data_IF_239729967452
#
_entry.id   IF_239729967452
#
_cell.length_a   1.000
_cell.length_b   1.000
_cell.length_c   1.000
_cell.angle_alpha   90.00
_cell.angle_beta   90.00
_cell.angle_gamma   90.00
#
_symmetry.space_group_name_H-M   'P 1'
#
loop_
_entity.id
_entity.type
_entity.pdbx_description
1 polymer ?
#
# COMPACT_ATOMS: atom_id res chain seq x y z
N UNK A 1 -37.91 2.06 19.86
CA UNK A 1 -36.68 2.93 19.76
C UNK A 1 -35.87 2.49 20.39
N UNK A 2 -35.54 0.98 21.06
CA UNK A 2 -34.63 0.31 21.51
C UNK A 2 -33.27 -0.18 20.41
N UNK A 3 -34.10 -0.35 19.09
CA UNK A 3 -33.28 -0.79 18.18
C UNK A 3 -32.22 -0.13 17.62
N UNK A 4 -33.01 1.51 17.69
CA UNK A 4 -31.98 2.56 16.64
C UNK A 4 -31.17 2.83 17.45
N UNK A 5 -31.05 3.18 18.86
CA UNK A 5 -30.10 3.30 20.21
C UNK A 5 -29.14 1.90 19.71
N UNK A 6 -29.63 0.90 19.27
CA UNK A 6 -28.41 -0.51 19.66
C UNK A 6 -27.05 -0.27 18.07
N UNK A 7 -28.54 0.50 16.97
CA UNK A 7 -27.82 0.59 15.64
C UNK A 7 -26.44 2.00 16.08
N UNK A 8 -26.73 2.86 16.57
CA UNK A 8 -25.78 4.05 16.87
C UNK A 8 -24.65 3.71 17.74
N UNK A 9 -24.57 2.94 18.86
CA UNK A 9 -23.75 2.15 19.54
C UNK A 9 -22.78 1.15 18.97
N UNK A 10 -23.25 0.17 17.63
CA UNK A 10 -22.71 -0.51 17.11
C UNK A 10 -21.95 -0.03 15.81
N UNK A 11 -22.14 1.62 15.43
CA UNK A 11 -21.25 2.18 14.38
C UNK A 11 -20.69 2.75 14.92
N UNK A 12 -20.54 3.36 16.39
CA UNK A 12 -19.36 3.97 17.09
C UNK A 12 -18.26 3.08 17.30
N UNK A 13 -18.84 1.71 18.07
CA UNK A 13 -18.18 0.35 17.93
C UNK A 13 -16.68 0.17 16.76
N UNK A 14 -17.82 0.18 15.67
CA UNK A 14 -17.23 -0.49 13.79
C UNK A 14 -16.04 0.92 13.76
N UNK A 15 -16.56 1.56 14.06
CA UNK A 15 -15.69 3.30 14.02
C UNK A 15 -14.50 2.78 14.88
N UNK A 16 -14.45 2.90 16.11
CA UNK A 16 -12.95 3.00 16.64
C UNK A 16 -12.37 1.23 16.41
N UNK A 17 -12.91 0.70 15.78
CA UNK A 17 -12.06 -0.83 15.60
C UNK A 17 -11.39 -0.42 14.52
N UNK A 18 -11.61 0.32 12.93
CA UNK A 18 -11.53 0.59 12.29
C UNK A 18 -10.31 1.58 12.59
N UNK A 19 -10.50 3.02 13.16
CA UNK A 19 -9.22 3.67 13.37
C UNK A 19 -8.08 3.22 13.93
N UNK A 20 -8.30 1.87 15.07
CA UNK A 20 -7.55 1.41 15.55
C UNK A 20 -6.49 0.60 14.78
N UNK A 21 -7.26 -0.20 13.95
CA UNK A 21 -6.82 -0.79 12.96
C UNK A 21 -5.66 0.20 12.12
N UNK A 22 -6.11 1.12 11.44
CA UNK A 22 -6.03 2.49 10.75
C UNK A 22 -4.49 2.66 11.59
N UNK A 23 -4.75 3.00 12.76
CA UNK A 23 -3.49 4.03 13.80
C UNK A 23 -2.32 2.71 13.52
N UNK A 24 -2.45 1.31 13.74
CA UNK A 24 -1.77 0.30 13.94
C UNK A 24 -1.06 0.13 12.54
N UNK A 25 -1.29 -0.18 11.75
CA UNK A 25 -1.00 0.19 10.23
C UNK A 25 -0.21 1.20 9.90
N UNK A 26 -0.51 2.59 10.65
CA UNK A 26 -0.06 3.73 10.27
C UNK A 26 1.53 4.17 11.09
N UNK A 27 1.61 3.11 12.32
CA UNK A 27 2.55 3.22 12.87
C UNK A 27 3.21 2.27 12.48
N UNK A 28 3.51 1.03 11.46
CA UNK A 28 4.32 0.31 10.84
C UNK A 28 5.06 0.73 9.67
N UNK A 29 3.90 1.48 8.69
CA UNK A 29 3.92 1.21 7.78
C UNK A 29 3.77 2.86 7.32
N UNK A 30 4.99 3.56 6.61
CA UNK A 30 4.94 4.97 6.16
C UNK A 30 3.46 4.95 4.88
N UNK A 31 3.29 6.35 4.40
CA UNK A 31 2.42 6.35 3.52
C UNK A 31 2.65 5.97 2.21
N UNK A 32 4.39 6.20 2.10
CA UNK A 32 5.27 5.53 0.96
C UNK A 32 6.55 5.08 1.60
N UNK A 33 6.96 3.76 0.99
CA UNK A 33 8.45 3.72 1.65
C UNK A 33 9.26 4.48 0.69
N UNK A 34 10.89 4.73 1.59
CA UNK A 34 11.76 4.64 0.14
C UNK A 34 11.83 3.90 -0.95
N UNK A 35 12.54 4.04 -2.33
CA UNK A 35 13.08 3.13 -2.94
C UNK A 35 13.64 2.04 -2.52
N UNK A 36 13.11 0.49 -2.73
CA UNK A 36 13.44 -0.29 -1.84
C UNK A 36 14.15 -1.50 -3.29
N UNK A 37 15.20 -2.11 -3.17
CA UNK A 37 15.86 -2.82 -4.02
C UNK A 37 14.28 -4.29 -3.88
N UNK A 38 13.89 -4.67 -4.89
CA UNK A 38 12.44 -5.64 -5.72
C UNK A 38 13.20 -6.90 -4.78
N UNK A 39 14.05 -7.70 -4.38
CA UNK A 39 14.45 -8.46 -3.63
C UNK A 39 14.23 -8.82 -2.23
N UNK A 40 13.82 -7.14 -1.69
CA UNK A 40 13.02 -7.49 -0.19
C UNK A 40 11.49 -8.01 -0.42
N UNK A 41 10.97 -8.38 -1.53
CA UNK A 41 9.68 -9.30 -1.69
C UNK A 41 10.04 -10.74 -1.57
N UNK A 42 11.29 -11.51 -1.75
CA UNK A 42 11.52 -12.83 -1.61
C UNK A 42 11.50 -13.27 0.35
N UNK A 43 11.63 -11.99 0.91
CA UNK A 43 11.42 -11.90 2.71
C UNK A 43 10.11 -11.64 2.60
N UNK A 44 9.00 -11.65 2.24
CA UNK A 44 7.46 -11.56 2.71
C UNK A 44 7.07 -13.31 2.14
N UNK A 45 7.38 -13.42 1.56
CA UNK A 45 6.94 -14.72 1.49
C UNK A 45 7.73 -16.05 1.67
N UNK A 46 7.35 -17.21 2.25
CA UNK A 46 7.84 -18.43 2.80
C UNK A 46 8.44 -18.83 1.91
N UNK A 47 10.08 -19.63 2.06
CA UNK A 47 10.96 -19.95 1.14
C UNK A 47 10.04 -21.33 0.30
N UNK A 48 9.08 -22.11 0.81
CA UNK A 48 8.78 -23.27 0.23
C UNK A 48 7.19 -22.62 -0.17
N UNK A 49 6.86 -21.36 -0.54
CA UNK A 49 5.90 -20.94 -1.29
C UNK A 49 6.80 -20.63 -2.69
N UNK A 50 7.01 -22.08 -3.24
CA UNK A 50 7.29 -22.06 -4.62
C UNK A 50 6.70 -21.12 -5.60
N UNK A 51 5.46 -21.01 -5.65
CA UNK A 51 4.57 -19.74 -6.90
C UNK A 51 4.90 -18.63 -6.47
N UNK A 52 5.12 -17.96 -5.31
CA UNK A 52 5.02 -16.54 -5.15
C UNK A 52 6.47 -16.20 -5.36
N UNK A 53 7.58 -17.08 -5.25
CA UNK A 53 9.11 -17.11 -5.49
C UNK A 53 9.25 -17.08 -6.55
N UNK A 54 8.45 -17.80 -7.33
CA UNK A 54 8.88 -18.06 -9.15
C UNK A 54 8.09 -16.43 -9.45
N UNK A 55 6.91 -16.30 -8.92
CA UNK A 55 6.42 -14.98 -9.11
C UNK A 55 7.68 -13.61 -9.36
N UNK A 56 7.81 -13.47 -7.83
CA UNK A 56 9.36 -12.83 -7.82
C UNK A 56 10.22 -12.79 -8.44
N UNK A 57 10.91 -13.88 -8.99
CA UNK A 57 11.80 -14.05 -9.60
C UNK A 57 11.31 -13.59 -10.95
N UNK A 58 10.49 -13.62 -11.52
CA UNK A 58 9.84 -13.01 -13.06
C UNK A 58 9.73 -11.90 -13.16
N UNK A 59 9.40 -11.61 -11.72
CA UNK A 59 9.20 -9.82 -11.64
C UNK A 59 10.59 -9.16 -11.87
N UNK A 60 11.34 -9.75 -11.08
CA UNK A 60 13.11 -9.10 -11.28
C UNK A 60 13.39 -8.75 -12.76
N UNK A 61 13.37 -9.57 -13.51
CA UNK A 61 13.74 -9.57 -15.08
C UNK A 61 13.38 -8.48 -15.81
N UNK A 62 11.81 -7.34 -15.34
CA UNK A 62 11.43 -6.19 -15.54
C UNK A 62 11.85 -5.00 -14.85
N UNK A 63 11.76 -5.40 -13.39
CA UNK A 63 11.76 -4.41 -12.26
C UNK A 63 13.27 -4.63 -11.39
N UNK A 64 13.63 -3.61 -11.50
CA UNK A 64 14.75 -2.98 -10.12
C UNK A 64 14.20 -3.28 -8.99
N UNK A 65 13.45 -2.38 -8.73
CA UNK A 65 13.04 -1.10 -7.52
C UNK A 65 10.85 -1.76 -7.48
N UNK A 66 11.54 -1.57 -6.12
CA UNK A 66 9.80 -1.22 -5.39
C UNK A 66 9.97 -0.20 -4.43
N UNK A 67 8.69 0.91 -4.38
CA UNK A 67 8.17 1.59 -3.62
C UNK A 67 6.77 0.76 -2.69
N UNK A 68 6.85 1.03 -1.65
CA UNK A 68 4.97 0.50 -0.77
C UNK A 68 4.58 1.29 -0.74
N UNK A 69 3.38 1.18 -0.78
CA UNK A 69 2.25 2.21 0.03
C UNK A 69 1.71 1.70 1.21
N UNK A 70 1.14 2.46 2.12
CA UNK A 70 0.17 2.25 3.48
C UNK A 70 -0.64 1.68 2.45
N UNK A 71 -1.76 0.25 3.23
CA UNK A 71 -2.64 -0.34 2.84
C UNK A 71 -3.62 -0.34 4.21
N UNK A 72 -3.97 1.20 3.54
CA UNK A 72 -5.03 2.20 4.27
C UNK A 72 -6.57 2.42 3.19
N UNK A 73 -6.40 1.83 2.13
CA UNK A 73 -7.63 1.47 0.70
C UNK A 73 -7.78 2.81 0.44
N UNK A 74 -6.43 3.96 0.46
CA UNK A 74 -5.98 4.96 -0.48
C UNK A 74 -4.51 4.50 -1.20
N UNK A 75 -4.27 3.53 -1.25
CA UNK A 75 -2.87 2.98 -1.95
C UNK A 75 -2.49 2.49 -3.31
N UNK A 76 -3.92 2.78 -4.32
CA UNK A 76 -3.54 3.04 -5.72
C UNK A 76 -3.46 4.04 -6.03
N UNK A 77 -4.61 5.33 -5.17
CA UNK A 77 -4.50 6.64 -5.77
C UNK A 77 -2.95 7.08 -5.08
N UNK A 78 -2.43 6.24 -3.99
CA UNK A 78 -1.30 6.95 -3.75
C UNK A 78 -0.18 6.50 -4.91
N UNK A 79 -0.59 5.64 -5.05
CA UNK A 79 0.69 4.89 -6.01
C UNK A 79 0.93 5.75 -7.67
N UNK A 80 -0.23 5.72 -7.78
CA UNK A 80 -0.50 6.49 -8.94
C UNK A 80 -0.47 7.66 -9.08
N UNK A 81 -0.86 8.76 -8.27
CA UNK A 81 -0.56 10.11 -7.92
C UNK A 81 1.30 9.94 -7.70
N UNK A 82 1.55 9.64 -6.75
CA UNK A 82 3.21 9.45 -6.91
C UNK A 82 4.31 9.03 -7.68
N UNK A 83 4.10 8.12 -8.27
CA UNK A 83 4.66 7.51 -9.82
C UNK A 83 4.38 8.31 -10.91
N UNK A 84 3.68 9.10 -11.33
CA UNK A 84 2.71 9.86 -12.49
C UNK A 84 3.66 11.06 -11.89
N UNK A 85 3.60 11.66 -11.04
CA UNK A 85 4.55 12.98 -10.61
C UNK A 85 5.77 12.72 -10.59
N UNK A 86 6.40 11.81 -10.11
CA UNK A 86 7.89 10.90 -10.32
C UNK A 86 8.02 10.98 -12.06
N UNK A 87 7.43 10.54 -12.57
CA UNK A 87 7.88 10.77 -14.13
C UNK A 87 7.79 11.75 -14.88
N UNK A 88 6.99 13.05 -14.81
CA UNK A 88 6.51 14.34 -15.15
C UNK A 88 7.77 14.90 -14.69
N UNK A 89 8.58 14.57 -13.09
CA UNK A 89 9.67 15.70 -13.30
C UNK A 89 11.12 15.14 -14.10
N UNK A 90 11.19 14.34 -14.18
CA UNK A 90 11.91 13.56 -15.01
C UNK A 90 11.68 13.78 -16.82
N UNK A 91 10.46 13.81 -17.20
CA UNK A 91 9.78 13.87 -18.37
C UNK A 91 9.38 15.66 -18.57
N UNK A 92 10.47 16.55 -18.60
CA UNK A 92 9.97 18.07 -18.27
C UNK A 92 9.27 18.61 -19.77
N UNK A 93 9.02 17.96 -21.06
CA UNK A 93 7.76 18.12 -21.85
C UNK A 93 6.12 17.81 -21.45
N UNK A 94 5.77 17.17 -20.70
CA UNK A 94 4.62 16.61 -20.53
C UNK A 94 4.14 17.29 -19.39
N UNK A 95 5.07 18.15 -18.33
CA UNK A 95 4.71 18.91 -17.51
C UNK A 95 3.97 20.04 -17.85
N UNK A 96 3.87 20.67 -18.94
CA UNK A 96 3.59 21.94 -19.55
C UNK A 96 2.29 21.73 -20.52
N UNK A 97 1.80 20.66 -20.83
CA UNK A 97 0.50 20.14 -21.30
C UNK A 97 -0.92 20.48 -20.62
#
# INVERSE_FOLDING_TARGET
>A
MEASVNCLTYDEAIIAQQDRIQQEIAGHTPLLSDRLDLSVLYQEYAADDQIYQDKIKDLHRRYTYIRRTRPDGNCFYRAFGYSYLEALLDGGSELER
#
